data_IF_574242976599
#
_entry.id   IF_574242976599
#
_cell.length_a   1.000
_cell.length_b   1.000
_cell.length_c   1.000
_cell.angle_alpha   90.00
_cell.angle_beta   90.00
_cell.angle_gamma   90.00
#
_symmetry.space_group_name_H-M   'P 1'
#
loop_
_entity.id
_entity.type
_entity.pdbx_description
1 polymer ?
#
# COMPACT_ATOMS: atom_id res chain seq x y z
N UNK A 1 31.39 -23.99 -1.79
CA UNK A 1 31.06 -22.87 -1.61
C UNK A 1 29.64 -22.48 -1.64
N UNK A 2 29.07 -22.35 -0.59
CA UNK A 2 27.43 -21.65 -0.30
C UNK A 2 27.62 -20.06 -0.60
N UNK A 3 27.12 -19.89 -1.86
CA UNK A 3 26.77 -18.18 -1.97
C UNK A 3 26.06 -18.11 -1.46
N UNK A 4 26.07 -17.62 0.11
CA UNK A 4 25.03 -16.75 0.98
C UNK A 4 24.25 -15.51 0.29
N UNK A 5 23.57 -15.63 -0.37
CA UNK A 5 22.58 -14.82 -1.23
C UNK A 5 21.50 -14.44 -0.19
N UNK A 6 21.79 -13.36 0.92
CA UNK A 6 20.61 -12.53 1.57
C UNK A 6 19.39 -12.49 1.01
N UNK A 7 18.53 -13.19 0.97
CA UNK A 7 17.43 -13.48 -0.11
C UNK A 7 16.77 -12.60 -0.27
N UNK A 8 16.45 -11.50 0.43
CA UNK A 8 15.56 -10.47 0.67
C UNK A 8 15.59 -8.89 0.15
N UNK A 9 16.77 -8.49 -0.25
CA UNK A 9 17.90 -7.33 -0.41
C UNK A 9 17.07 -6.14 0.69
N UNK A 10 16.76 -6.80 1.79
CA UNK A 10 16.69 -5.83 3.00
C UNK A 10 14.92 -5.44 2.66
N UNK A 11 13.98 -5.42 2.32
CA UNK A 11 12.86 -5.62 1.70
C UNK A 11 11.98 -5.58 3.01
N UNK A 12 12.45 -6.94 3.63
CA UNK A 12 11.49 -6.65 5.12
C UNK A 12 11.94 -5.91 6.60
N UNK A 13 13.43 -5.66 5.78
CA UNK A 13 13.59 -4.16 6.83
C UNK A 13 12.94 -3.26 6.78
N UNK A 14 12.88 -2.55 5.43
CA UNK A 14 12.44 -1.90 5.07
C UNK A 14 11.11 -1.86 5.24
N UNK A 15 10.24 -3.00 4.93
CA UNK A 15 8.85 -2.85 4.96
C UNK A 15 8.47 -2.67 6.37
N UNK A 16 9.24 -3.44 7.53
CA UNK A 16 8.95 -3.78 9.19
C UNK A 16 8.68 -1.61 9.61
N UNK A 17 9.18 -0.68 8.44
CA UNK A 17 9.54 0.69 9.09
C UNK A 17 8.17 1.35 8.40
N UNK A 18 7.54 0.84 7.61
CA UNK A 18 6.38 1.23 6.77
C UNK A 18 5.32 1.30 7.97
N UNK A 19 4.33 2.24 7.54
CA UNK A 19 2.90 2.25 8.51
C UNK A 19 1.86 2.51 7.37
N UNK A 20 2.32 2.95 6.29
CA UNK A 20 1.03 3.60 5.37
C UNK A 20 1.79 2.61 3.80
N UNK A 21 0.93 2.33 3.00
CA UNK A 21 0.75 2.42 1.58
C UNK A 21 -0.08 3.15 0.66
N UNK A 22 0.73 3.43 -0.27
CA UNK A 22 -0.20 4.26 -1.51
C UNK A 22 0.19 3.67 -2.87
N UNK A 23 -0.83 3.69 -3.57
CA UNK A 23 -0.60 2.63 -4.71
C UNK A 23 -1.83 3.15 -5.62
N UNK A 24 -1.87 3.24 -7.06
CA UNK A 24 -2.47 2.66 -8.11
C UNK A 24 -4.00 1.83 -8.08
N UNK A 25 -4.75 1.74 -8.52
CA UNK A 25 -6.36 1.25 -8.57
C UNK A 25 -5.52 -0.09 -9.16
N UNK A 26 -5.01 -0.10 -10.32
CA UNK A 26 -3.88 -1.33 -11.12
C UNK A 26 -3.48 -2.59 -9.96
N UNK A 27 -2.30 -2.02 -9.54
CA UNK A 27 -1.87 -2.21 -8.57
C UNK A 27 -2.02 -3.02 -7.53
N UNK A 28 -3.62 -2.49 -6.73
CA UNK A 28 -4.37 -2.64 -5.38
C UNK A 28 -4.95 -3.99 -6.38
N UNK A 29 -5.41 -4.46 -7.58
CA UNK A 29 -6.55 -4.88 -8.32
C UNK A 29 -5.50 -6.55 -8.59
N UNK A 30 -4.36 -6.01 -9.10
CA UNK A 30 -3.39 -7.23 -9.44
C UNK A 30 -2.68 -7.89 -7.96
N UNK A 31 -2.90 -7.51 -6.88
CA UNK A 31 -1.98 -7.96 -5.54
C UNK A 31 -3.27 -8.58 -5.11
N UNK A 32 -4.79 -8.35 -5.04
CA UNK A 32 -5.87 -9.09 -4.59
C UNK A 32 -6.06 -10.37 -5.56
N UNK A 33 -5.32 -10.00 -6.73
CA UNK A 33 -6.00 -11.52 -7.86
C UNK A 33 -4.88 -12.36 -7.51
N UNK A 34 -4.06 -11.88 -7.06
CA UNK A 34 -2.55 -13.03 -6.98
C UNK A 34 -2.41 -13.30 -5.66
N UNK A 35 -3.29 -12.50 -4.09
CA UNK A 35 -2.79 -13.18 -2.89
C UNK A 35 -4.13 -13.49 -2.46
N UNK A 36 -3.92 -14.68 -1.85
CA UNK A 36 -4.99 -15.34 -1.23
C UNK A 36 -5.82 -15.05 0.11
N UNK A 37 -4.73 -13.91 0.96
CA UNK A 37 -5.55 -13.17 1.71
C UNK A 37 -5.15 -11.63 1.71
N UNK A 38 -5.67 -10.72 2.08
CA UNK A 38 -4.90 -9.83 2.28
C UNK A 38 -3.37 -9.51 2.65
N UNK A 39 -2.97 -8.95 1.57
CA UNK A 39 -1.09 -9.14 1.66
C UNK A 39 -0.06 -7.70 2.55
N UNK A 40 -1.00 -7.03 3.28
CA UNK A 40 -0.92 -5.85 3.96
C UNK A 40 -1.59 -5.83 5.29
N UNK A 41 -1.44 -7.02 6.01
CA UNK A 41 -1.53 -6.79 7.69
C UNK A 41 -1.43 -5.75 8.48
N UNK A 42 -2.30 -4.44 8.72
CA UNK A 42 -1.95 -3.93 10.13
C UNK A 42 -1.48 -2.32 9.28
N UNK A 43 -0.91 -2.45 8.00
CA UNK A 43 -1.40 -1.10 7.08
C UNK A 43 -2.18 -0.49 6.94
N UNK A 44 -2.03 1.03 7.02
CA UNK A 44 -2.97 1.66 6.47
C UNK A 44 -3.11 2.01 5.05
N UNK A 45 -3.55 1.58 3.78
CA UNK A 45 -3.69 1.31 2.76
C UNK A 45 -4.60 2.26 1.57
N UNK A 46 -4.03 3.35 1.08
CA UNK A 46 -4.89 4.49 -0.09
C UNK A 46 -4.64 3.63 -1.36
N UNK A 47 -5.74 3.55 -1.73
CA UNK A 47 -5.88 3.57 -3.46
C UNK A 47 -5.67 4.67 -3.89
N UNK A 48 -5.64 5.43 -5.20
CA UNK A 48 -5.80 6.12 -6.02
C UNK A 48 -6.16 5.80 -7.34
N UNK A 49 -7.49 6.66 -7.82
CA UNK A 49 -8.31 6.09 -8.53
C UNK A 49 -9.26 7.53 -9.14
N UNK A 50 -9.66 7.17 -10.21
CA UNK A 50 -10.46 8.30 -11.46
C UNK A 50 -11.79 7.71 -11.10
N UNK A 51 -11.94 6.21 -10.50
CA UNK A 51 -13.31 5.94 -10.48
C UNK A 51 -13.63 6.60 -9.11
N UNK A 52 -15.40 7.09 -9.69
CA UNK A 52 -15.89 7.73 -8.16
C UNK A 52 -16.85 6.32 -7.52
N UNK A 53 -17.25 6.32 -6.78
CA UNK A 53 -18.39 5.54 -6.20
C UNK A 53 -17.78 4.21 -5.73
N UNK A 54 -16.80 3.74 -5.76
CA UNK A 54 -16.53 2.66 -5.59
C UNK A 54 -17.17 1.91 -3.48
N UNK A 55 -17.61 0.70 -3.47
CA UNK A 55 -17.59 0.48 -3.00
C UNK A 55 -16.77 0.33 -1.51
N UNK A 56 -17.04 0.60 -0.24
CA UNK A 56 -16.07 0.25 0.95
C UNK A 56 -15.31 -0.58 1.27
N UNK A 57 -13.80 -0.88 1.19
CA UNK A 57 -13.34 -2.17 1.56
C UNK A 57 -12.60 -1.93 3.00
N UNK A 58 -12.85 -3.05 3.44
CA UNK A 58 -12.48 -3.12 4.78
C UNK A 58 -11.14 -3.19 4.82
N UNK A 59 -10.16 -3.38 3.78
CA UNK A 59 -8.82 -3.48 4.10
C UNK A 59 -8.02 -1.88 3.50
N UNK A 60 -8.36 -1.22 2.56
CA UNK A 60 -8.13 -0.07 2.11
C UNK A 60 -9.07 1.47 1.86
N UNK A 61 -8.45 2.43 2.32
CA UNK A 61 -9.07 3.65 1.43
C UNK A 61 -9.49 4.16 -0.08
N UNK A 62 -10.47 3.90 -0.41
CA UNK A 62 -10.10 4.79 -1.93
C UNK A 62 -9.96 6.36 -2.22
N UNK A 63 -9.21 6.67 -2.81
CA UNK A 63 -8.99 7.92 -2.70
C UNK A 63 -9.42 8.64 -4.35
N UNK A 64 -10.48 9.15 -4.63
CA UNK A 64 -10.54 9.68 -5.98
C UNK A 64 -10.24 11.12 -6.66
N UNK A 65 -9.19 10.71 -7.22
CA UNK A 65 -8.27 11.78 -8.32
C UNK A 65 -6.77 11.90 -8.01
N UNK A 66 -5.95 12.61 -8.92
CA UNK A 66 -4.80 12.88 -8.88
C UNK A 66 -4.03 12.56 -7.06
N UNK A 67 -2.96 12.17 -7.41
CA UNK A 67 -2.12 12.44 -6.37
C UNK A 67 -1.60 13.93 -6.19
N UNK A 68 -2.10 14.69 -5.45
CA UNK A 68 -2.00 16.21 -5.11
C UNK A 68 -1.06 16.60 -3.91
N UNK A 69 -1.53 17.99 -3.45
CA UNK A 69 -0.38 18.14 -1.68
C UNK A 69 -1.14 18.00 -0.75
N UNK A 70 -2.68 17.75 -0.99
CA UNK A 70 -3.77 17.68 -0.01
C UNK A 70 -3.34 15.85 0.28
N UNK A 71 -3.16 15.08 -0.28
CA UNK A 71 -3.16 13.65 -0.40
C UNK A 71 -2.02 13.32 0.76
N UNK A 72 -1.02 14.59 0.81
CA UNK A 72 0.32 14.79 1.59
C UNK A 72 -0.31 14.64 3.02
N UNK A 73 -0.93 15.27 3.20
CA UNK A 73 -2.21 15.02 4.88
C UNK A 73 -2.33 14.08 5.39
N UNK A 74 -2.51 12.93 4.60
CA UNK A 74 -3.10 11.79 5.24
C UNK A 74 -1.97 10.62 5.12
N UNK A 75 -0.42 10.96 4.56
CA UNK A 75 0.95 10.61 4.51
C UNK A 75 1.27 10.64 6.15
N UNK A 76 1.23 12.48 6.55
CA UNK A 76 1.90 12.88 7.33
C UNK A 76 1.10 12.76 9.08
N UNK A 77 0.46 12.36 9.22
CA UNK A 77 -0.65 11.86 10.63
C UNK A 77 0.25 11.19 11.56
N UNK A 78 1.06 10.34 11.14
CA UNK A 78 1.89 9.52 11.57
C UNK A 78 3.17 10.01 12.41
N UNK A 79 3.74 11.40 12.09
CA UNK A 79 4.94 12.04 12.98
C UNK A 79 4.76 12.85 14.38
N UNK A 80 3.66 12.49 14.87
CA UNK A 80 2.74 13.66 15.33
C UNK A 80 3.27 12.95 17.28
#
# INVERSE_FOLDING_TARGET
>A
MTRNRKGDNGYSAFYSMVDQLVMGRATYDFNMREAETFPYPGKTCYVFTNQAGLPLDPHVEFVSGDFDPESRRLIQDVLT
#
